data_IF_505489321225
#
_entry.id   IF_505489321225
#
_cell.length_a   1.000
_cell.length_b   1.000
_cell.length_c   1.000
_cell.angle_alpha   90.00
_cell.angle_beta   90.00
_cell.angle_gamma   90.00
#
_symmetry.space_group_name_H-M   'P 1'
#
loop_
_entity.id
_entity.type
_entity.pdbx_description
1 polymer ?
#
# COMPACT_ATOMS: atom_id res chain seq x y z
N UNK A 1 -2.44 -16.17 0.34
CA UNK A 1 -1.48 -15.85 0.18
C UNK A 1 -0.03 -16.60 0.79
N UNK A 2 0.78 -16.99 0.06
CA UNK A 2 2.08 -18.11 0.55
C UNK A 2 3.42 -17.37 1.16
N UNK A 3 3.16 -15.67 1.54
CA UNK A 3 4.04 -15.24 1.89
C UNK A 3 3.57 -14.82 3.25
N UNK A 4 5.11 -14.34 4.32
CA UNK A 4 4.31 -13.53 5.44
C UNK A 4 4.60 -12.10 5.21
N UNK A 5 3.95 -11.57 6.13
CA UNK A 5 4.15 -9.70 6.15
C UNK A 5 5.46 -9.12 6.12
N UNK A 6 6.16 -10.05 7.41
CA UNK A 6 8.01 -9.57 7.06
C UNK A 6 8.40 -10.06 5.44
N UNK A 7 8.24 -11.04 4.52
CA UNK A 7 8.75 -11.52 3.17
C UNK A 7 7.77 -10.36 2.68
N UNK A 8 6.41 -10.18 2.50
CA UNK A 8 6.14 -9.13 1.61
C UNK A 8 6.63 -7.46 2.14
N UNK A 9 6.96 -7.13 3.35
CA UNK A 9 7.81 -6.15 3.61
C UNK A 9 8.95 -5.42 3.41
N UNK A 10 9.68 -6.48 3.10
CA UNK A 10 11.26 -6.85 2.95
C UNK A 10 11.06 -6.91 0.90
N UNK A 11 10.05 -7.13 0.15
CA UNK A 11 10.17 -7.66 -1.12
C UNK A 11 10.14 -8.66 -1.53
N UNK A 12 10.60 -10.17 -0.22
CA UNK A 12 10.80 -11.48 -1.30
C UNK A 12 10.13 -12.09 -1.48
N UNK A 13 8.63 -11.90 -2.05
CA UNK A 13 7.53 -12.51 -2.01
C UNK A 13 7.77 -12.82 -3.95
N UNK A 14 8.47 -11.92 -4.79
CA UNK A 14 7.69 -11.97 -6.26
C UNK A 14 8.15 -13.06 -6.86
N UNK A 15 8.77 -14.32 -6.20
CA UNK A 15 8.37 -15.49 -7.17
C UNK A 15 8.78 -16.75 -6.27
N UNK A 16 7.77 -17.32 -6.42
CA UNK A 16 7.70 -18.94 -5.99
C UNK A 16 8.35 -20.02 -6.90
N UNK A 17 9.40 -20.45 -6.05
CA UNK A 17 10.09 -21.11 -6.77
C UNK A 17 9.71 -22.59 -7.00
N UNK A 18 8.41 -22.73 -6.32
CA UNK A 18 7.85 -23.87 -6.84
C UNK A 18 6.63 -24.33 -7.31
N UNK A 19 5.99 -23.10 -8.07
CA UNK A 19 5.46 -22.89 -8.77
C UNK A 19 5.85 -22.26 -10.27
N UNK A 20 6.96 -21.41 -9.94
CA UNK A 20 7.55 -20.89 -10.97
C UNK A 20 6.09 -19.74 -11.75
N UNK A 21 5.29 -19.52 -10.84
CA UNK A 21 4.53 -18.78 -11.17
C UNK A 21 4.51 -17.10 -10.27
N UNK A 22 4.38 -15.84 -10.84
CA UNK A 22 4.58 -14.99 -10.86
C UNK A 22 2.99 -13.72 -10.04
N UNK A 23 2.79 -14.28 -8.99
CA UNK A 23 1.75 -13.69 -9.13
C UNK A 23 1.66 -12.04 -8.59
N UNK A 24 2.27 -11.49 -8.70
CA UNK A 24 2.76 -10.35 -8.44
C UNK A 24 3.58 -9.66 -9.67
N UNK A 25 3.09 -8.14 -9.73
CA UNK A 25 3.54 -7.42 -10.64
C UNK A 25 3.79 -6.10 -10.22
N UNK A 26 5.23 -5.41 -11.22
CA UNK A 26 5.31 -4.60 -10.62
C UNK A 26 5.19 -3.29 -11.39
N UNK A 27 4.35 -2.03 -11.15
CA UNK A 27 4.24 -1.30 -12.20
C UNK A 27 5.20 0.07 -11.71
N UNK A 28 5.97 -0.05 -12.78
CA UNK A 28 7.16 1.25 -12.54
C UNK A 28 6.90 2.36 -13.56
N UNK A 29 7.47 3.41 -13.07
CA UNK A 29 7.24 4.69 -13.72
C UNK A 29 8.98 4.81 -14.28
N UNK A 30 9.10 6.17 -15.12
CA UNK A 30 10.30 5.74 -15.61
C UNK A 30 11.06 7.08 -14.27
N UNK A 31 12.62 6.74 -14.09
CA UNK A 31 12.95 7.25 -13.21
C UNK A 31 11.93 7.58 -11.93
N UNK A 32 11.70 5.82 -11.44
CA UNK A 32 11.36 5.43 -9.77
C UNK A 32 12.27 5.92 -8.90
N UNK A 33 13.03 6.18 -8.91
CA UNK A 33 13.94 6.82 -7.97
C UNK A 33 13.88 8.29 -7.82
N UNK A 34 12.95 8.83 -8.33
CA UNK A 34 12.44 10.64 -7.84
C UNK A 34 10.97 10.28 -7.42
N UNK A 35 10.31 9.02 -8.01
CA UNK A 35 8.91 9.19 -7.45
C UNK A 35 8.02 10.43 -7.99
N UNK A 36 8.17 10.61 -9.44
CA UNK A 36 7.50 12.24 -9.95
C UNK A 36 6.00 12.20 -9.87
N UNK A 37 5.21 10.86 -10.27
CA UNK A 37 3.78 10.70 -10.67
C UNK A 37 4.03 10.45 -12.05
N UNK A 38 4.82 9.78 -12.59
CA UNK A 38 4.44 9.76 -14.13
C UNK A 38 3.94 8.45 -14.47
N UNK A 39 3.46 7.98 -14.08
CA UNK A 39 3.11 6.64 -14.41
C UNK A 39 1.81 6.70 -15.13
N UNK A 40 1.50 6.26 -15.86
CA UNK A 40 0.56 6.40 -16.79
C UNK A 40 -1.25 5.78 -16.58
N UNK A 41 -2.26 5.70 -17.08
CA UNK A 41 -3.49 5.11 -16.88
C UNK A 41 -3.36 3.62 -17.76
N UNK A 42 -1.88 3.85 -19.64
CA UNK A 42 -2.06 2.91 -20.09
C UNK A 42 -0.90 1.65 -19.27
N UNK A 43 0.00 2.11 -18.66
CA UNK A 43 1.26 1.66 -17.67
C UNK A 43 0.19 0.74 -16.89
N UNK A 44 -0.72 1.39 -16.12
CA UNK A 44 -1.37 0.70 -14.99
C UNK A 44 -2.67 -0.24 -15.74
N UNK A 45 -2.80 -0.10 -16.77
CA UNK A 45 -3.90 -1.17 -17.86
C UNK A 45 -2.91 -1.89 -18.39
N UNK A 46 -1.64 -1.84 -18.34
CA UNK A 46 -0.75 -3.41 -18.33
C UNK A 46 -0.92 -5.10 -17.51
N UNK A 47 -1.68 -4.31 -16.20
CA UNK A 47 -2.64 -5.36 -15.73
C UNK A 47 -3.76 -6.53 -16.27
N UNK A 48 -4.22 -5.99 -16.89
CA UNK A 48 -5.57 -6.70 -17.92
C UNK A 48 -4.63 -8.12 -18.54
N UNK A 49 -3.43 -7.60 -18.81
CA UNK A 49 -2.80 -8.79 -19.65
C UNK A 49 -2.49 -9.89 -18.28
N UNK A 50 -2.35 -9.90 -17.14
CA UNK A 50 -2.26 -10.49 -15.55
C UNK A 50 -3.42 -10.45 -14.81
N UNK A 51 -4.60 -11.09 -14.96
CA UNK A 51 -5.97 -11.16 -14.51
C UNK A 51 -5.86 -12.13 -13.14
N UNK A 52 -4.75 -12.95 -13.01
CA UNK A 52 -4.67 -13.76 -11.72
C UNK A 52 -3.56 -13.16 -10.75
N UNK A 53 -3.07 -11.64 -11.40
CA UNK A 53 -2.83 -10.65 -10.02
C UNK A 53 -2.85 -10.69 -8.99
N UNK A 54 -2.13 -11.12 -7.98
CA UNK A 54 -3.16 -10.96 -6.72
C UNK A 54 -2.10 -9.77 -5.63
N UNK A 55 -0.79 -9.91 -6.12
CA UNK A 55 0.09 -8.33 -5.74
C UNK A 55 0.59 -7.57 -6.48
N UNK A 56 0.49 -6.37 -6.03
CA UNK A 56 1.36 -5.15 -7.52
C UNK A 56 2.33 -4.50 -6.07
N UNK A 57 3.13 -3.87 -6.64
CA UNK A 57 4.13 -2.95 -6.15
C UNK A 57 4.21 -1.80 -7.34
N UNK A 58 3.49 -0.45 -7.00
CA UNK A 58 3.04 0.54 -8.00
C UNK A 58 4.18 1.71 -7.40
N UNK A 59 4.49 2.37 -8.14
CA UNK A 59 5.21 3.71 -8.49
C UNK A 59 4.96 4.47 -9.10
N UNK A 60 4.86 6.15 -8.60
CA UNK A 60 4.77 7.46 -9.58
C UNK A 60 3.25 7.62 -9.60
N UNK A 61 2.48 7.08 -8.84
CA UNK A 61 0.64 7.54 -9.09
C UNK A 61 0.80 9.29 -8.58
N UNK A 62 -0.45 9.65 -8.90
CA UNK A 62 -0.64 10.69 -8.68
C UNK A 62 -2.44 10.78 -7.98
N UNK A 63 -3.02 11.51 -7.29
CA UNK A 63 -4.52 11.15 -6.59
C UNK A 63 -5.22 10.30 -7.96
N UNK A 64 -5.34 10.93 -8.94
CA UNK A 64 -5.86 10.85 -10.17
C UNK A 64 -5.89 9.29 -10.72
N UNK A 65 -4.91 8.95 -10.87
CA UNK A 65 -4.16 7.96 -11.16
C UNK A 65 -4.03 6.60 -9.93
N UNK A 66 -3.79 7.28 -8.85
CA UNK A 66 -4.32 5.95 -7.85
C UNK A 66 -5.73 5.92 -7.70
N UNK A 67 -6.71 7.07 -8.00
CA UNK A 67 -8.03 6.17 -7.58
C UNK A 67 -8.59 5.49 -9.47
N UNK A 68 -8.01 5.49 -9.98
CA UNK A 68 -8.14 4.94 -11.29
C UNK A 68 -7.47 3.33 -10.78
N UNK A 69 -6.81 3.59 -10.27
CA UNK A 69 -5.72 1.87 -9.97
C UNK A 69 -6.88 1.26 -9.10
N UNK A 70 -7.40 1.44 -8.11
CA UNK A 70 -7.85 1.00 -7.00
C UNK A 70 -9.29 0.85 -7.32
N UNK A 71 -9.76 1.66 -8.05
CA UNK A 71 -10.94 1.62 -8.74
C UNK A 71 -11.61 0.46 -9.81
N UNK A 72 -10.40 0.54 -10.09
CA UNK A 72 -10.40 -0.80 -11.32
C UNK A 72 -9.68 -2.07 -11.32
N UNK A 73 -8.66 -1.66 -10.36
CA UNK A 73 -7.99 -3.49 -10.02
C UNK A 73 -7.86 -3.69 -8.77
N UNK A 74 -8.38 -2.73 -7.61
CA UNK A 74 -7.92 -3.21 -6.60
C UNK A 74 -8.98 -4.40 -5.75
N UNK A 75 -10.15 -4.45 -6.30
CA UNK A 75 -10.74 -5.54 -5.72
C UNK A 75 -10.43 -6.93 -5.90
N UNK A 76 -9.30 -6.74 -6.67
CA UNK A 76 -9.16 -8.40 -6.19
C UNK A 76 -7.57 -8.75 -5.94
N UNK A 77 -6.99 -7.99 -5.32
CA UNK A 77 -5.73 -7.71 -5.08
C UNK A 77 -5.79 -8.05 -3.37
N UNK A 78 -5.24 -8.58 -3.20
CA UNK A 78 -4.33 -9.03 -1.81
C UNK A 78 -3.71 -8.19 -1.07
N UNK A 79 -2.45 -7.84 -1.60
CA UNK A 79 -1.85 -7.13 -1.20
C UNK A 79 -1.23 -5.81 -2.32
N UNK A 80 -0.50 -4.76 -2.06
CA UNK A 80 -0.13 -3.50 -2.52
C UNK A 80 0.99 -2.89 -2.05
N UNK A 81 2.11 -2.57 -2.97
CA UNK A 81 3.24 -2.44 -2.12
C UNK A 81 3.24 -0.67 -2.83
N UNK A 82 2.86 0.51 -2.36
CA UNK A 82 2.87 1.67 -3.06
C UNK A 82 4.52 2.46 -2.14
N UNK A 83 5.08 2.55 -3.87
CA UNK A 83 6.59 2.81 -3.74
C UNK A 83 7.11 4.15 -4.30
N UNK A 84 7.12 4.92 -3.33
CA UNK A 84 7.61 6.26 -4.09
C UNK A 84 6.46 6.82 -4.67
N UNK A 85 5.34 7.09 -3.97
CA UNK A 85 3.77 7.52 -4.21
C UNK A 85 3.65 8.92 -3.55
N UNK A 86 4.81 9.90 -4.12
CA UNK A 86 4.84 10.99 -3.84
C UNK A 86 3.56 11.81 -3.32
N UNK A 87 2.92 11.96 -4.62
CA UNK A 87 1.81 12.70 -4.62
C UNK A 87 0.30 12.26 -4.39
N UNK A 88 0.36 11.10 -3.89
CA UNK A 88 -1.29 10.39 -3.43
C UNK A 88 -1.07 11.14 -2.09
N UNK A 89 -2.47 11.94 -1.70
CA UNK A 89 -2.86 12.67 -0.24
C UNK A 89 -4.12 11.72 0.34
N UNK A 90 -5.09 11.37 -0.42
CA UNK A 90 -6.28 10.49 -0.10
C UNK A 90 -6.34 9.12 -0.42
N UNK A 91 -6.85 8.37 0.92
CA UNK A 91 -5.86 6.95 0.72
C UNK A 91 -7.41 6.25 1.22
N UNK A 92 -8.70 6.98 0.99
CA UNK A 92 -9.55 6.71 1.32
C UNK A 92 -10.62 5.83 0.67
N UNK A 93 -10.27 5.40 -0.66
CA UNK A 93 -10.55 3.89 -1.35
C UNK A 93 -9.85 2.98 -1.35
N UNK A 94 -9.06 2.86 -0.44
CA UNK A 94 -8.32 1.66 0.26
C UNK A 94 -9.44 1.14 1.12
N UNK A 95 -9.75 1.62 1.19
CA UNK A 95 -11.81 1.21 2.22
C UNK A 95 -12.32 0.29 1.68
N UNK A 96 -12.32 0.21 0.24
CA UNK A 96 -13.29 -0.31 -0.61
C UNK A 96 -12.80 -1.81 -0.92
N UNK A 97 -11.45 -2.27 -0.54
CA UNK A 97 -10.73 -3.12 -0.89
C UNK A 97 -11.47 -4.32 -0.03
N UNK A 98 -12.19 -5.14 -0.11
CA UNK A 98 -12.52 -6.68 0.70
C UNK A 98 -11.74 -7.64 0.83
N UNK A 99 -10.90 -7.70 0.23
CA UNK A 99 -9.39 -8.83 0.02
C UNK A 99 -8.14 -8.56 0.11
N UNK A 100 -8.19 -7.13 0.45
CA UNK A 100 -6.76 -6.55 1.17
C UNK A 100 -6.22 -7.23 2.44
N UNK A 101 -5.06 -7.54 2.46
CA UNK A 101 -4.69 -8.41 3.86
C UNK A 101 -2.97 -7.72 3.76
N UNK A 102 -2.20 -6.88 3.38
CA UNK A 102 -1.38 -6.28 3.37
C UNK A 102 -1.35 -5.07 2.65
N UNK A 103 -0.74 -4.38 3.16
CA UNK A 103 -0.88 -2.63 2.81
C UNK A 103 0.71 -1.88 2.96
N UNK A 104 1.94 -1.98 2.32
CA UNK A 104 2.90 -1.29 2.17
C UNK A 104 3.51 -0.07 1.69
N UNK A 105 3.88 1.30 2.01
CA UNK A 105 3.97 2.24 1.78
C UNK A 105 5.49 2.86 2.08
N UNK A 106 5.91 3.50 1.26
CA UNK A 106 6.99 3.93 1.36
C UNK A 106 7.59 5.53 0.55
N UNK A 107 7.44 6.12 1.21
CA UNK A 107 7.94 7.85 0.73
C UNK A 107 6.68 8.78 0.31
N UNK A 108 5.98 8.87 1.29
CA UNK A 108 4.77 10.03 0.99
C UNK A 108 4.64 11.46 1.33
N UNK A 109 4.52 12.68 0.80
CA UNK A 109 4.95 13.86 1.00
C UNK A 109 3.34 14.41 1.28
N UNK A 110 2.26 13.79 0.99
CA UNK A 110 1.00 14.28 0.83
C UNK A 110 -0.18 13.98 2.58
N UNK A 111 0.37 12.78 2.22
CA UNK A 111 -0.50 12.33 3.51
C UNK A 111 -1.07 12.39 4.83
N UNK A 112 -1.89 13.34 4.88
CA UNK A 112 -1.72 13.42 6.69
C UNK A 112 -2.68 12.76 7.80
N UNK A 113 -3.48 11.41 7.26
CA UNK A 113 -4.38 11.00 8.19
C UNK A 113 -4.15 9.39 7.35
N UNK A 114 -4.73 8.38 7.64
CA UNK A 114 -5.36 6.77 7.33
C UNK A 114 -6.84 7.27 6.65
N UNK A 115 -6.79 5.98 6.86
CA UNK A 115 -8.32 5.77 6.08
C UNK A 115 -9.25 5.10 6.80
N UNK A 116 -10.48 4.71 6.97
CA UNK A 116 -11.63 3.72 7.71
C UNK A 116 -11.18 2.58 7.23
N UNK A 117 -10.59 1.67 8.16
CA UNK A 117 -10.68 0.33 7.89
C UNK A 117 -11.62 -0.44 8.13
N UNK A 118 -12.58 0.05 8.11
CA UNK A 118 -13.89 -1.51 8.76
C UNK A 118 -14.31 -2.24 7.96
N UNK A 119 -14.13 -1.85 6.39
CA UNK A 119 -14.34 -2.63 5.38
C UNK A 119 -13.58 -3.45 5.00
N UNK A 120 -12.03 -3.29 5.17
CA UNK A 120 -11.71 -3.86 5.30
C UNK A 120 -10.82 -5.07 6.20
N UNK A 121 -11.31 -6.51 5.96
CA UNK A 121 -12.10 -7.20 7.31
C UNK A 121 -10.96 -8.61 6.68
N UNK A 122 -9.94 -8.23 5.68
CA UNK A 122 -8.97 -9.45 5.80
C UNK A 122 -7.51 -8.34 6.12
N UNK A 123 -7.60 -6.97 6.29
CA UNK A 123 -6.51 -6.73 6.59
C UNK A 123 -5.97 -6.85 7.68
N UNK A 124 -4.46 -7.73 7.85
CA UNK A 124 -3.91 -8.47 8.71
C UNK A 124 -2.74 -7.25 8.67
N UNK A 125 -1.60 -6.56 7.70
CA UNK A 125 -0.75 -6.11 8.14
C UNK A 125 -0.44 -4.70 7.26
N UNK A 126 0.21 -3.71 7.83
CA UNK A 126 0.37 -2.18 6.95
C UNK A 126 1.54 -1.98 7.79
N UNK A 127 2.48 -1.41 6.94
CA UNK A 127 4.00 -0.93 7.12
C UNK A 127 3.87 0.42 6.47
N UNK A 128 4.11 1.23 7.25
CA UNK A 128 4.34 2.79 6.66
C UNK A 128 5.94 3.50 6.74
N UNK A 129 6.36 3.38 5.69
CA UNK A 129 7.80 4.41 5.84
C UNK A 129 7.50 5.45 4.90
N UNK A 130 8.51 6.69 5.50
CA UNK A 130 8.83 7.56 5.28
C UNK A 130 7.81 8.75 4.88
N UNK A 131 7.24 8.83 5.30
CA UNK A 131 5.32 9.60 5.05
C UNK A 131 5.46 11.10 6.15
N UNK A 132 6.73 11.35 5.02
CA UNK A 132 6.46 13.35 5.73
C UNK A 132 5.67 13.96 6.50
N UNK A 133 4.54 13.82 6.35
CA UNK A 133 3.21 14.62 6.42
C UNK A 133 2.21 14.04 7.54
N UNK A 134 2.44 12.43 7.78
CA UNK A 134 1.47 11.53 8.79
C UNK A 134 1.66 12.10 9.81
N UNK A 135 0.47 13.11 10.50
CA UNK A 135 0.06 13.27 11.64
C UNK A 135 -0.63 12.58 12.84
N UNK A 136 -1.86 12.00 12.17
CA UNK A 136 -2.55 10.98 12.59
C UNK A 136 -2.71 9.55 12.62
N UNK A 137 -3.19 8.81 13.05
CA UNK A 137 -3.35 7.04 12.78
C UNK A 137 -4.55 7.01 13.23
N UNK A 138 -5.38 7.97 13.17
CA UNK A 138 -6.69 7.74 13.31
C UNK A 138 -7.35 6.96 11.85
N UNK A 139 -8.65 6.02 11.99
CA UNK A 139 -8.65 5.15 11.36
C UNK A 139 -8.28 3.46 11.59
N UNK A 140 -6.71 3.46 11.98
CA UNK A 140 -5.84 2.38 12.63
C UNK A 140 -7.16 1.60 13.72
N UNK A 141 -8.14 1.93 14.38
CA UNK A 141 -8.74 1.49 15.22
C UNK A 141 -9.95 0.49 15.09
N UNK A 142 -10.10 0.72 13.30
CA UNK A 142 -10.95 0.42 12.98
C UNK A 142 -10.86 -1.00 11.83
N UNK A 143 -9.50 -1.42 12.25
CA UNK A 143 -8.53 -2.40 11.35
C UNK A 143 -9.07 -3.41 12.65
N UNK A 144 -10.49 -4.49 12.64
CA UNK A 144 -10.45 -5.00 13.33
C UNK A 144 -9.55 -6.60 13.24
N UNK A 145 -8.65 -6.41 12.61
CA UNK A 145 -7.98 -8.25 12.27
C UNK A 145 -6.56 -7.57 12.12
N UNK A 146 -6.11 -6.24 12.54
CA UNK A 146 -4.66 -6.23 12.27
C UNK A 146 -3.24 -6.84 13.66
N UNK A 147 -2.81 -7.19 12.76
CA UNK A 147 -1.49 -8.24 13.58
C UNK A 147 -0.46 -7.52 13.46
N UNK A 148 -0.51 -6.92 12.64
CA UNK A 148 1.27 -5.97 12.04
C UNK A 148 0.75 -5.07 11.65
N UNK A 149 1.62 -3.65 12.78
CA UNK A 149 1.91 -2.13 12.48
C UNK A 149 3.56 -1.97 12.41
N UNK A 150 3.83 -1.69 11.09
CA UNK A 150 4.93 -0.62 11.10
C UNK A 150 5.11 0.33 10.68
N UNK A 151 5.54 1.54 11.83
CA UNK A 151 5.45 2.76 11.37
C UNK A 151 7.38 2.98 11.37
N UNK A 152 7.87 4.36 10.42
CA UNK A 152 9.33 4.26 10.68
C UNK A 152 9.32 5.66 9.97
N UNK A 153 10.83 5.67 9.63
CA UNK A 153 11.70 6.17 9.28
C UNK A 153 13.17 5.52 8.34
N UNK A 154 13.06 5.40 7.43
CA UNK A 154 14.15 4.38 6.01
C UNK A 154 15.33 5.27 5.68
N UNK A 155 15.22 6.66 5.33
CA UNK A 155 15.53 7.70 4.37
C UNK A 155 15.38 8.84 5.13
N UNK A 156 14.11 9.00 5.17
CA UNK A 156 13.94 10.56 5.98
C UNK A 156 13.40 10.45 7.72
N UNK A 157 13.76 11.27 8.39
CA UNK A 157 13.81 11.65 9.52
C UNK A 157 12.77 12.56 9.73
N UNK A 158 11.63 12.53 9.38
CA UNK A 158 10.33 13.26 9.32
C UNK A 158 9.02 12.37 9.60
N UNK A 159 8.71 11.63 9.59
CA UNK A 159 7.74 10.45 10.21
C UNK A 159 7.49 10.39 11.47
N UNK A 160 6.57 11.20 11.96
CA UNK A 160 6.29 11.59 13.75
C UNK A 160 4.72 12.11 13.45
N UNK A 161 4.31 10.82 14.18
CA UNK A 161 2.90 11.26 14.48
C UNK A 161 2.05 11.40 15.85
N UNK A 162 1.26 12.59 15.99
CA UNK A 162 1.10 13.33 17.55
C UNK A 162 0.28 12.66 18.70
N UNK A 163 -0.10 10.99 18.10
CA UNK A 163 -0.30 10.43 19.28
C UNK A 163 -0.10 8.51 18.92
N UNK A 164 -0.20 8.20 19.41
CA UNK A 164 -0.46 6.16 19.51
C UNK A 164 -1.95 6.02 19.99
N UNK A 165 -2.54 6.91 20.52
CA UNK A 165 -3.67 6.45 20.92
C UNK A 165 -4.61 5.62 20.70
N UNK A 166 -4.81 5.59 19.78
CA UNK A 166 -5.55 4.74 18.12
C UNK A 166 -5.80 3.36 18.87
N UNK A 167 -4.19 2.47 19.50
CA UNK A 167 -3.92 1.33 19.71
C UNK A 167 -4.45 1.00 21.27
N UNK A 168 -4.87 1.77 21.41
CA UNK A 168 -4.96 1.45 23.64
C UNK A 168 -7.37 0.96 23.08
N UNK A 169 -7.54 1.08 21.90
CA UNK A 169 -8.97 0.94 22.08
C UNK A 169 -8.84 -0.75 21.44
N UNK A 170 -8.21 -1.07 20.56
CA UNK A 170 -7.99 -2.03 19.82
C UNK A 170 -7.83 -3.54 20.73
N UNK A 171 -8.89 -4.59 21.33
CA UNK A 171 -9.00 -5.46 22.34
C UNK A 171 -8.71 -6.76 21.34
#
# INVERSE_FOLDING_TARGET
>A
MDFSFESFVSGNFDYDKTTKTHNSLWLREENMDIGGGKITIADIDKLKNYPDTEVVTISGLKQDTFEYFIKTYGKQLKAIRFFKNKFVEDLSLLGTLPHLEYVYFFANQRVTALWNMTENKKLRGISILDFSRLKSLEGIETAENLEYFCLGNAVWDKCEVDSYRYFADTN
#
